data_IF_714142149448
#
_entry.id   IF_714142149448
#
_cell.length_a   1.000
_cell.length_b   1.000
_cell.length_c   1.000
_cell.angle_alpha   90.00
_cell.angle_beta   90.00
_cell.angle_gamma   90.00
#
_symmetry.space_group_name_H-M   'P 1'
#
loop_
_entity.id
_entity.type
_entity.pdbx_description
1 polymer ?
#
# COMPACT_ATOMS: atom_id res chain seq x y z
N UNK A 1 79.12 -33.06 6.58
CA UNK A 1 78.32 -32.91 6.11
C UNK A 1 77.71 -33.91 7.17
N UNK A 2 77.44 -33.88 8.50
CA UNK A 2 76.60 -34.76 8.96
C UNK A 2 74.78 -34.71 8.92
N UNK A 3 74.08 -35.17 8.57
CA UNK A 3 73.09 -35.02 8.37
C UNK A 3 71.86 -35.75 9.76
N UNK A 4 71.94 -35.09 10.64
CA UNK A 4 71.19 -35.83 11.52
C UNK A 4 69.82 -35.81 11.49
N UNK A 5 69.32 -36.73 11.04
CA UNK A 5 67.88 -37.22 10.38
C UNK A 5 67.41 -38.00 11.72
N UNK A 6 67.22 -37.35 12.69
CA UNK A 6 66.14 -37.85 13.95
C UNK A 6 65.01 -37.89 13.17
N UNK A 7 64.17 -39.51 12.84
CA UNK A 7 63.34 -39.92 12.68
C UNK A 7 62.33 -38.91 13.74
N UNK A 8 61.06 -38.52 13.28
CA UNK A 8 59.54 -38.30 13.79
C UNK A 8 59.16 -39.84 14.61
N UNK A 9 58.89 -39.89 15.73
CA UNK A 9 58.43 -40.75 16.35
C UNK A 9 56.96 -41.17 16.61
N UNK A 10 55.86 -42.20 15.42
CA UNK A 10 54.84 -42.41 14.71
C UNK A 10 54.14 -42.23 16.01
N UNK A 11 54.06 -41.84 17.38
CA UNK A 11 53.10 -41.21 18.39
C UNK A 11 53.30 -39.50 18.51
N UNK A 12 54.13 -39.23 17.89
CA UNK A 12 54.48 -37.85 17.92
C UNK A 12 53.64 -37.11 16.80
N UNK A 13 53.65 -37.89 16.02
CA UNK A 13 52.95 -37.20 14.94
C UNK A 13 51.04 -37.36 14.78
N UNK A 14 50.73 -39.04 15.81
CA UNK A 14 49.72 -39.13 16.58
C UNK A 14 48.71 -38.06 17.33
N UNK A 15 49.80 -37.55 18.32
CA UNK A 15 49.23 -36.45 19.03
C UNK A 15 49.26 -35.17 18.14
N UNK A 16 49.88 -35.02 17.06
CA UNK A 16 49.86 -33.71 16.41
C UNK A 16 48.23 -34.28 15.69
N UNK A 17 48.32 -34.40 14.99
CA UNK A 17 47.15 -34.73 14.23
C UNK A 17 45.76 -34.75 15.50
N UNK A 18 45.81 -35.71 16.62
CA UNK A 18 44.58 -35.37 17.47
C UNK A 18 44.43 -33.46 17.98
N UNK A 19 45.61 -32.99 18.64
CA UNK A 19 45.49 -31.72 18.50
C UNK A 19 44.94 -30.73 17.18
N UNK A 20 45.18 -31.10 16.07
CA UNK A 20 44.89 -30.82 14.80
C UNK A 20 43.07 -30.66 14.70
N UNK A 21 43.13 -31.98 15.26
CA UNK A 21 41.30 -32.54 14.72
C UNK A 21 40.57 -31.74 15.78
N UNK A 22 41.10 -31.87 17.20
CA UNK A 22 40.24 -30.90 18.15
C UNK A 22 39.79 -29.45 17.79
N UNK A 23 41.12 -28.83 17.47
CA UNK A 23 41.41 -27.48 17.38
C UNK A 23 39.95 -27.05 15.71
N UNK A 24 40.22 -28.27 14.82
CA UNK A 24 39.58 -27.59 13.69
C UNK A 24 37.94 -28.03 14.04
N UNK A 25 37.74 -28.70 15.24
CA UNK A 25 36.31 -28.78 15.17
C UNK A 25 35.80 -28.03 16.28
N UNK A 26 36.73 -27.63 17.50
CA UNK A 26 36.30 -25.99 17.81
C UNK A 26 36.48 -24.41 17.17
N UNK A 27 36.96 -24.63 16.07
CA UNK A 27 36.89 -23.93 15.28
C UNK A 27 35.38 -23.51 14.23
N UNK A 28 35.25 -24.95 14.04
CA UNK A 28 33.98 -25.10 13.10
C UNK A 28 32.90 -24.64 13.55
N UNK A 29 32.46 -24.47 14.74
CA UNK A 29 31.46 -23.83 15.45
C UNK A 29 30.88 -22.60 15.86
N UNK A 30 32.16 -21.79 15.80
CA UNK A 30 32.65 -20.15 15.48
C UNK A 30 32.26 -19.96 14.25
N UNK A 31 32.55 -20.57 13.68
CA UNK A 31 32.61 -20.33 12.18
C UNK A 31 31.20 -20.05 11.39
N UNK A 32 30.27 -20.96 11.75
CA UNK A 32 28.86 -21.48 11.97
C UNK A 32 27.84 -19.89 12.19
N UNK A 33 28.28 -19.78 13.83
CA UNK A 33 27.70 -18.31 14.42
C UNK A 33 28.06 -17.18 13.46
N UNK A 34 29.07 -17.04 12.84
CA UNK A 34 29.62 -15.98 12.12
C UNK A 34 28.94 -15.97 10.52
N UNK A 35 29.26 -16.95 10.38
CA UNK A 35 28.20 -17.09 8.52
C UNK A 35 26.42 -16.92 8.80
N UNK A 36 26.13 -17.34 9.93
CA UNK A 36 24.66 -17.05 10.37
C UNK A 36 24.59 -15.75 10.46
N UNK A 37 25.34 -15.06 11.51
CA UNK A 37 25.52 -13.42 11.73
C UNK A 37 25.37 -12.74 10.19
N UNK A 38 26.58 -13.03 9.65
CA UNK A 38 26.40 -12.10 8.75
C UNK A 38 25.72 -12.41 7.44
N UNK A 39 24.90 -13.68 7.27
CA UNK A 39 23.57 -13.58 6.66
C UNK A 39 22.84 -12.89 6.78
N UNK A 40 22.44 -12.80 8.28
CA UNK A 40 21.23 -11.96 8.66
C UNK A 40 21.16 -10.26 9.00
N UNK A 41 22.78 -9.95 8.80
CA UNK A 41 22.67 -8.36 8.56
C UNK A 41 23.22 -8.12 7.40
N UNK A 42 23.16 -9.36 6.34
CA UNK A 42 23.17 -8.97 4.59
C UNK A 42 21.76 -9.12 4.35
N UNK A 43 21.21 -10.20 5.19
CA UNK A 43 18.97 -10.19 4.46
C UNK A 43 18.67 -8.75 4.96
N UNK A 44 18.85 -8.55 5.96
CA UNK A 44 18.38 -6.97 6.59
C UNK A 44 18.58 -5.70 5.80
N UNK A 45 20.14 -5.56 4.98
CA UNK A 45 20.26 -4.76 4.28
C UNK A 45 20.12 -5.07 3.01
N UNK A 46 19.88 -6.27 2.59
CA UNK A 46 18.65 -6.49 1.25
C UNK A 46 17.35 -5.92 1.09
N UNK A 47 16.89 -6.15 2.10
CA UNK A 47 15.58 -6.15 2.84
C UNK A 47 15.61 -3.75 2.84
N UNK A 48 16.19 -3.71 3.24
CA UNK A 48 16.32 -1.90 3.37
C UNK A 48 16.40 -1.65 1.68
N UNK A 49 17.76 -2.16 0.96
CA UNK A 49 17.68 -1.57 -0.41
C UNK A 49 16.10 -2.29 -0.87
N UNK A 50 15.62 -3.26 -1.11
CA UNK A 50 14.17 -3.57 -1.39
C UNK A 50 13.15 -2.58 -0.93
N UNK A 51 12.84 -2.29 0.25
CA UNK A 51 12.26 -0.98 0.45
C UNK A 51 12.29 0.54 -0.33
N UNK A 52 13.52 0.47 -0.30
CA UNK A 52 13.80 1.32 -1.46
C UNK A 52 13.38 1.53 -2.95
N UNK A 53 13.78 0.36 -3.40
CA UNK A 53 13.08 0.22 -4.58
C UNK A 53 11.47 0.46 -4.54
N UNK A 54 10.90 -0.31 -4.01
CA UNK A 54 9.26 -0.04 -3.76
C UNK A 54 9.20 1.28 -3.83
N UNK A 55 9.58 1.93 -2.56
CA UNK A 55 9.65 3.49 -3.02
C UNK A 55 9.95 4.12 -3.82
N UNK A 56 10.86 3.81 -4.97
CA UNK A 56 10.96 4.30 -5.85
C UNK A 56 10.01 4.24 -7.25
N UNK A 57 9.44 2.98 -7.17
CA UNK A 57 7.99 2.12 -8.11
C UNK A 57 6.87 3.33 -7.28
N UNK A 58 6.82 3.31 -6.35
CA UNK A 58 5.85 3.96 -5.96
C UNK A 58 5.49 5.40 -6.36
N UNK A 59 6.72 5.96 -6.24
CA UNK A 59 7.44 7.31 -6.77
C UNK A 59 6.98 7.73 -8.50
N UNK A 60 7.55 6.57 -8.86
CA UNK A 60 7.32 6.63 -10.80
C UNK A 60 6.02 6.38 -11.04
N UNK A 61 5.77 4.82 -10.37
CA UNK A 61 4.56 4.72 -11.37
C UNK A 61 3.28 5.16 -10.65
N UNK A 62 3.10 5.61 -9.55
CA UNK A 62 1.87 6.20 -8.19
C UNK A 62 1.25 5.23 -7.88
N UNK A 63 1.73 3.16 -7.77
CA UNK A 63 1.07 2.31 -7.54
C UNK A 63 2.26 1.08 -7.33
N UNK A 64 1.94 0.18 -6.51
CA UNK A 64 2.71 -0.73 -6.30
C UNK A 64 2.60 -2.25 -7.02
N UNK A 65 3.67 -2.31 -8.27
CA UNK A 65 3.34 -3.24 -9.23
C UNK A 65 2.58 -4.86 -8.83
N UNK A 66 1.57 -5.06 -9.13
CA UNK A 66 1.44 -6.94 -9.02
C UNK A 66 1.89 -7.38 -9.92
N UNK A 67 2.77 -8.45 -10.25
CA UNK A 67 3.40 -9.00 -10.61
C UNK A 67 2.69 -10.03 -10.06
N UNK A 68 1.02 -10.71 -10.53
CA UNK A 68 1.11 -11.64 -10.45
C UNK A 68 1.13 -12.87 -11.78
N UNK A 69 0.88 -13.75 -11.65
CA UNK A 69 0.62 -14.77 -12.53
C UNK A 69 -0.83 -15.58 -11.35
N UNK A 70 -1.74 -14.86 -11.74
CA UNK A 70 -3.19 -15.20 -11.02
C UNK A 70 -3.23 -16.60 -11.50
N UNK A 71 -2.90 -17.93 -9.86
CA UNK A 71 -4.08 -18.69 -9.95
C UNK A 71 -4.85 -18.40 -9.06
N UNK A 72 -6.41 -19.04 -9.19
CA UNK A 72 -7.77 -18.85 -9.38
C UNK A 72 -8.36 -18.95 -7.57
N UNK A 73 -7.77 -18.88 -6.77
CA UNK A 73 -8.37 -20.06 -5.77
C UNK A 73 -8.67 -19.06 -4.28
N UNK A 74 -7.62 -18.51 -3.60
CA UNK A 74 -7.81 -18.24 -2.71
C UNK A 74 -7.29 -16.42 -2.12
N UNK A 75 -7.79 -15.61 -1.94
CA UNK A 75 -7.74 -13.78 -1.82
C UNK A 75 -6.02 -13.93 -0.72
N UNK A 76 -5.49 -14.35 -1.06
CA UNK A 76 -4.50 -13.70 -0.61
C UNK A 76 -3.17 -13.88 -1.64
N UNK A 77 -3.00 -12.46 -2.59
CA UNK A 77 -2.22 -12.40 -3.50
C UNK A 77 -0.68 -12.95 -2.47
N UNK A 78 -0.33 -13.63 -3.21
CA UNK A 78 1.51 -14.07 -3.15
C UNK A 78 2.20 -13.60 -4.48
N UNK A 79 2.51 -12.16 -4.26
CA UNK A 79 3.69 -12.11 -5.26
C UNK A 79 4.98 -13.07 -5.49
N UNK A 80 4.97 -13.52 -6.95
CA UNK A 80 6.90 -13.72 -6.81
C UNK A 80 7.51 -12.54 -7.09
N UNK A 81 8.44 -12.49 -6.29
CA UNK A 81 9.11 -10.73 -6.72
C UNK A 81 9.86 -10.53 -7.56
N UNK A 82 10.35 -11.38 -7.86
CA UNK A 82 11.67 -11.75 -8.85
C UNK A 82 11.73 -10.35 -9.75
N UNK A 83 11.07 -9.14 -10.54
CA UNK A 83 11.25 -8.77 -11.13
C UNK A 83 10.78 -7.95 -11.20
N UNK A 84 10.44 -7.44 -9.55
CA UNK A 84 9.98 -6.19 -8.82
C UNK A 84 11.23 -5.36 -7.48
N UNK A 85 11.65 -6.27 -6.83
CA UNK A 85 13.18 -6.15 -6.07
C UNK A 85 13.95 -5.98 -6.50
N UNK A 86 14.88 -5.19 -6.16
CA UNK A 86 16.70 -5.01 -6.09
C UNK A 86 17.34 -6.21 -6.04
N UNK A 87 16.91 -6.94 -5.16
CA UNK A 87 17.53 -8.48 -4.42
C UNK A 87 16.38 -9.18 -4.50
N UNK A 88 16.31 -10.20 -5.08
CA UNK A 88 15.05 -11.22 -5.43
C UNK A 88 15.02 -12.28 -4.74
N UNK A 89 16.86 -12.46 -3.96
CA UNK A 89 17.33 -13.59 -2.98
C UNK A 89 17.84 -13.06 -2.02
N UNK A 90 17.26 -13.41 -0.31
CA UNK A 90 18.29 -13.26 0.82
C UNK A 90 19.69 -13.63 0.35
N UNK A 91 19.98 -13.38 1.99
CA UNK A 91 21.94 -13.78 1.99
C UNK A 91 21.65 -15.44 1.76
N UNK A 92 20.85 -15.99 2.07
CA UNK A 92 20.91 -17.53 2.41
C UNK A 92 20.27 -18.23 0.67
N UNK A 93 20.05 -17.86 -0.11
CA UNK A 93 19.60 -17.76 -1.47
C UNK A 93 17.88 -18.35 -1.46
N UNK A 94 17.08 -17.73 -0.61
CA UNK A 94 15.62 -18.34 -0.49
C UNK A 94 15.39 -16.43 -1.08
N UNK A 95 13.91 -16.64 -2.04
CA UNK A 95 13.13 -15.45 -2.21
C UNK A 95 12.48 -15.06 -1.02
N UNK A 96 12.94 -13.38 -1.11
CA UNK A 96 12.04 -12.70 -0.19
C UNK A 96 10.56 -12.81 -0.22
N UNK A 97 9.67 -12.96 0.70
CA UNK A 97 8.44 -12.90 0.17
C UNK A 97 7.81 -11.63 0.56
N UNK A 98 7.12 -10.90 -0.37
CA UNK A 98 5.79 -9.93 -0.94
C UNK A 98 4.52 -9.88 0.15
N UNK A 99 4.31 -9.28 1.22
CA UNK A 99 2.83 -8.90 0.83
C UNK A 99 2.91 -6.99 1.07
N UNK A 100 1.37 -7.03 0.51
CA UNK A 100 1.15 -5.60 0.34
C UNK A 100 -0.59 -5.37 0.28
N UNK A 101 -0.78 -4.08 0.21
CA UNK A 101 -2.28 -4.14 0.41
C UNK A 101 -2.92 -3.96 -0.67
N UNK A 102 -3.80 -5.06 -1.46
CA UNK A 102 -4.44 -4.72 -2.48
C UNK A 102 -4.17 -3.35 -3.27
N UNK A 103 -5.18 -2.35 -2.82
CA UNK A 103 -6.10 -1.46 -3.04
C UNK A 103 -4.89 -0.72 -3.25
N UNK A 104 -3.36 -0.54 -2.94
CA UNK A 104 -1.96 0.10 -3.38
C UNK A 104 -1.58 -0.26 -4.93
N UNK A 105 -1.97 -1.52 -5.07
CA UNK A 105 -1.48 -2.47 -6.14
C UNK A 105 -2.40 -2.75 -7.39
N UNK A 106 -1.14 -2.48 -8.22
CA UNK A 106 -1.99 -2.82 -10.09
C UNK A 106 -1.32 -3.36 -10.92
N UNK A 107 -2.14 -4.05 -11.61
CA UNK A 107 -1.56 -4.83 -12.88
C UNK A 107 -1.41 -3.99 -13.93
N UNK A 108 -0.24 -3.56 -14.70
CA UNK A 108 -0.01 -2.90 -15.95
C UNK A 108 -0.31 -4.04 -16.99
N UNK A 109 -1.15 -4.86 -16.79
CA UNK A 109 -1.50 -5.83 -18.17
C UNK A 109 -2.82 -5.36 -18.31
N UNK A 110 -3.52 -4.49 -17.57
CA UNK A 110 -5.04 -4.24 -17.47
C UNK A 110 -5.57 -2.88 -17.93
N UNK A 111 -4.47 -2.17 -17.69
CA UNK A 111 -4.79 -0.76 -18.36
C UNK A 111 -3.91 0.59 -17.50
N UNK A 112 -3.11 1.23 -17.91
CA UNK A 112 -2.49 2.37 -17.10
C UNK A 112 -3.55 3.53 -16.31
N UNK A 113 -3.50 3.49 -14.98
CA UNK A 113 -4.34 3.83 -14.13
C UNK A 113 -3.83 5.63 -14.45
N UNK A 114 -4.82 6.49 -14.76
CA UNK A 114 -4.66 8.19 -14.92
C UNK A 114 -4.40 8.71 -13.32
N UNK A 115 -4.28 7.65 -12.43
CA UNK A 115 -4.50 8.31 -10.58
C UNK A 115 -3.49 6.86 -9.82
N UNK A 116 -3.03 8.06 -8.89
CA UNK A 116 -2.14 6.78 -7.80
C UNK A 116 -2.63 6.53 -7.00
N UNK A 117 -3.10 5.15 -6.70
CA UNK A 117 -3.68 4.57 -5.61
C UNK A 117 -2.93 4.92 -4.43
N UNK A 118 -1.49 4.94 -4.28
CA UNK A 118 -0.83 5.32 -3.20
C UNK A 118 -0.77 6.63 -3.00
N UNK A 119 -1.01 7.36 -3.44
CA UNK A 119 -1.05 8.92 -3.04
C UNK A 119 -2.56 9.21 -2.63
N UNK A 120 -3.59 8.40 -3.21
CA UNK A 120 -5.03 8.36 -3.37
C UNK A 120 -5.75 7.87 -1.98
N UNK A 121 -4.94 6.87 -1.68
CA UNK A 121 -5.79 5.71 -0.58
C UNK A 121 -5.79 6.72 0.91
N UNK A 122 -6.35 6.63 1.49
CA UNK A 122 -6.94 7.09 2.92
C UNK A 122 -6.80 6.28 3.90
N UNK A 123 -6.61 4.84 3.28
CA UNK A 123 -6.21 4.06 4.60
C UNK A 123 -5.75 2.71 4.07
N UNK A 124 -5.46 1.69 4.37
CA UNK A 124 -5.53 0.32 3.94
C UNK A 124 -6.25 -0.86 4.41
N UNK A 125 -6.53 -2.10 3.76
CA UNK A 125 -6.84 -3.39 4.48
C UNK A 125 -5.83 -4.06 5.06
N UNK A 126 -4.63 -3.56 4.88
CA UNK A 126 -3.63 -4.82 5.73
C UNK A 126 -3.38 -4.15 6.84
N UNK A 127 -2.73 -4.98 7.79
CA UNK A 127 -2.65 -4.75 9.40
C UNK A 127 -1.18 -5.65 9.78
N UNK A 128 -0.37 -4.94 10.66
CA UNK A 128 0.78 -5.71 11.33
C UNK A 128 0.79 -5.94 12.43
N UNK A 129 0.55 -7.29 13.01
CA UNK A 129 0.60 -7.76 14.50
C UNK A 129 1.70 -8.10 15.11
N UNK A 130 2.00 -7.53 15.74
CA UNK A 130 3.39 -8.08 16.64
C UNK A 130 2.93 -8.87 17.74
N UNK A 131 2.86 -9.87 17.32
CA UNK A 131 2.53 -10.93 18.52
C UNK A 131 3.76 -11.20 20.11
N UNK A 132 2.96 -10.83 21.28
CA UNK A 132 3.40 -11.25 22.33
C UNK A 132 4.49 -12.25 22.29
N UNK A 133 3.35 -13.79 22.15
CA UNK A 133 3.81 -15.32 22.24
C UNK A 133 3.16 -15.84 21.83
N UNK A 134 3.68 -17.07 21.65
CA UNK A 134 3.13 -18.24 20.17
C UNK A 134 1.84 -18.08 19.63
N UNK A 135 0.97 -18.17 21.03
CA UNK A 135 -0.70 -17.91 20.89
C UNK A 135 -1.04 -17.03 19.65
N UNK A 136 -0.38 -15.50 19.36
CA UNK A 136 -0.68 -14.28 19.37
C UNK A 136 -2.16 -14.03 20.25
N UNK A 137 -2.12 -14.34 21.16
CA UNK A 137 -3.65 -13.71 21.96
C UNK A 137 -3.67 -12.54 23.24
N UNK A 138 -2.00 -12.67 23.37
CA UNK A 138 -1.48 -11.73 24.40
C UNK A 138 -0.44 -10.51 24.24
N UNK A 139 -0.06 -9.42 25.13
CA UNK A 139 0.98 -8.58 24.60
C UNK A 139 0.82 -8.11 23.12
N UNK A 140 0.18 -8.54 22.24
CA UNK A 140 0.29 -7.83 20.73
C UNK A 140 -0.21 -6.60 20.58
N UNK A 141 1.38 -6.03 19.78
CA UNK A 141 0.84 -4.41 19.22
C UNK A 141 0.70 -4.52 17.89
N UNK A 142 -0.54 -3.83 17.57
CA UNK A 142 -1.54 -3.66 16.05
C UNK A 142 -0.44 -2.57 15.40
N UNK A 143 -0.19 -2.47 13.99
CA UNK A 143 0.00 -1.33 13.16
C UNK A 143 -0.97 -1.41 12.53
N UNK A 144 -1.79 -0.55 12.58
CA UNK A 144 -2.62 -0.51 10.88
C UNK A 144 -1.94 0.28 9.78
N UNK A 145 -2.87 0.41 8.73
CA UNK A 145 -2.66 0.97 7.61
C UNK A 145 -1.03 0.42 6.56
N UNK A 146 -0.69 -0.75 6.81
CA UNK A 146 0.30 -1.31 6.56
C UNK A 146 0.31 -1.16 4.90
N UNK A 147 1.44 -0.74 4.11
CA UNK A 147 1.36 -0.67 2.85
C UNK A 147 1.88 -2.42 2.13
N UNK A 148 2.85 -2.25 2.63
CA UNK A 148 3.79 -3.69 2.41
C UNK A 148 4.50 -3.95 3.47
N UNK A 149 4.50 -5.21 3.23
CA UNK A 149 5.90 -6.51 4.25
C UNK A 149 6.68 -7.13 3.97
N UNK A 150 7.88 -7.08 3.97
CA UNK A 150 8.51 -7.88 3.32
C UNK A 150 9.61 -8.44 4.18
N UNK A 151 9.46 -10.28 3.86
CA UNK A 151 9.92 -11.33 4.85
C UNK A 151 11.14 -12.24 4.04
N UNK A 152 12.05 -12.60 4.54
CA UNK A 152 12.77 -13.40 4.80
C UNK A 152 12.84 -14.52 5.53
N UNK A 153 12.74 -15.69 5.23
CA UNK A 153 13.24 -16.85 5.97
C UNK A 153 14.25 -17.44 6.54
N UNK A 154 15.31 -16.34 6.35
CA UNK A 154 16.36 -16.04 7.31
C UNK A 154 17.04 -17.71 7.15
N UNK A 155 17.92 -18.23 8.25
CA UNK A 155 18.67 -19.03 8.59
C UNK A 155 18.27 -20.44 8.18
N UNK A 156 16.82 -21.13 8.34
CA UNK A 156 16.17 -22.20 8.85
C UNK A 156 15.74 -22.34 7.48
N UNK A 157 15.63 -20.89 6.13
CA UNK A 157 15.03 -20.95 5.06
C UNK A 157 13.41 -21.37 4.84
N UNK A 158 12.95 -21.07 5.49
CA UNK A 158 11.36 -21.23 6.12
C UNK A 158 10.57 -20.03 6.14
N UNK A 159 10.04 -19.65 5.20
CA UNK A 159 9.12 -18.28 5.55
C UNK A 159 8.31 -18.79 6.60
N UNK A 160 8.37 -18.48 7.65
CA UNK A 160 7.31 -18.81 8.42
C UNK A 160 5.91 -17.63 9.07
N UNK A 161 6.25 -16.62 8.15
CA UNK A 161 5.23 -15.43 8.57
C UNK A 161 4.38 -15.41 6.62
N UNK A 162 2.54 -15.66 7.00
CA UNK A 162 1.91 -15.22 6.43
C UNK A 162 0.89 -14.25 6.42
N UNK A 163 0.20 -13.53 5.71
CA UNK A 163 -1.50 -13.11 5.98
C UNK A 163 -2.14 -14.05 6.24
N UNK A 164 -3.21 -14.09 7.62
CA UNK A 164 -4.19 -14.56 8.34
C UNK A 164 -5.46 -13.23 8.44
N UNK A 165 -6.75 -13.85 7.64
CA UNK A 165 -7.94 -13.10 7.67
C UNK A 165 -8.36 -13.03 9.03
N UNK A 166 -7.83 -12.30 9.63
CA UNK A 166 -8.87 -11.88 11.29
C UNK A 166 -9.76 -10.81 10.94
N UNK A 167 -11.07 -11.29 11.10
CA UNK A 167 -12.66 -10.40 11.39
C UNK A 167 -12.41 -9.51 10.14
N UNK A 168 -12.04 -10.01 8.72
CA UNK A 168 -12.16 -9.23 7.79
C UNK A 168 -10.96 -8.45 7.29
N UNK A 169 -9.79 -8.30 8.14
CA UNK A 169 -8.36 -7.66 7.90
C UNK A 169 -7.70 -8.10 7.39
N UNK A 170 -7.26 -8.26 6.50
CA UNK A 170 -5.53 -8.95 6.45
C UNK A 170 -4.54 -8.63 7.42
N UNK A 171 -4.25 -9.77 8.08
CA UNK A 171 -3.20 -9.12 9.20
C UNK A 171 -2.32 -10.58 9.10
N UNK A 172 -0.92 -9.42 9.07
CA UNK A 172 0.45 -10.35 8.82
C UNK A 172 0.95 -10.38 10.33
N UNK A 173 1.23 -11.66 10.55
CA UNK A 173 1.83 -12.09 11.99
C UNK A 173 3.28 -12.18 12.18
N UNK A 174 3.81 -11.20 13.04
CA UNK A 174 5.14 -10.98 13.31
C UNK A 174 5.45 -11.76 14.75
N UNK A 175 6.07 -12.80 15.15
CA UNK A 175 6.20 -13.27 16.61
C UNK A 175 7.76 -12.76 16.65
N UNK A 176 7.84 -12.68 18.40
CA UNK A 176 9.57 -12.70 18.62
C UNK A 176 10.46 -13.79 18.33
N UNK A 177 11.40 -13.19 17.66
CA UNK A 177 12.80 -14.09 17.67
C UNK A 177 13.15 -15.58 18.43
N UNK A 178 12.85 -16.79 18.02
CA UNK A 178 12.94 -17.84 18.68
C UNK A 178 11.85 -18.67 19.90
N UNK A 179 10.41 -17.42 19.30
CA UNK A 179 8.98 -18.53 19.86
C UNK A 179 9.13 -19.36 18.74
N UNK A 180 8.72 -21.08 19.36
CA UNK A 180 8.83 -22.09 19.27
C UNK A 180 7.54 -22.81 18.41
N UNK A 181 7.55 -23.13 17.54
CA UNK A 181 6.50 -24.04 16.13
C UNK A 181 5.79 -23.29 15.59
N UNK A 182 6.26 -21.92 15.08
CA UNK A 182 5.60 -21.43 14.05
C UNK A 182 6.08 -21.97 12.92
N UNK A 183 4.95 -21.97 12.17
CA UNK A 183 5.12 -22.22 10.30
C UNK A 183 3.37 -21.36 9.76
N UNK A 184 3.15 -20.66 9.84
CA UNK A 184 1.91 -19.96 9.74
C UNK A 184 2.10 -20.05 7.95
N UNK A 185 3.33 -19.77 7.05
CA UNK A 185 3.21 -19.93 5.84
C UNK A 185 3.59 -21.57 5.18
N UNK A 186 3.07 -22.45 5.68
CA UNK A 186 3.72 -23.79 5.43
C UNK A 186 3.40 -24.20 3.32
N UNK A 187 3.44 -23.46 2.54
CA UNK A 187 3.54 -23.30 0.90
C UNK A 187 5.10 -23.07 0.92
N UNK A 188 5.91 -22.80 1.57
CA UNK A 188 7.11 -22.90 0.72
C UNK A 188 7.72 -24.38 1.50
N UNK A 189 7.88 -24.66 2.98
CA UNK A 189 8.21 -25.72 3.66
C UNK A 189 7.37 -26.15 4.70
N UNK A 190 6.16 -26.75 4.53
CA UNK A 190 5.48 -27.01 6.31
C UNK A 190 6.49 -28.07 7.00
N UNK A 191 6.93 -27.15 7.89
CA UNK A 191 8.01 -27.39 9.12
C UNK A 191 7.77 -26.58 9.75
N UNK A 192 6.82 -27.07 11.12
CA UNK A 192 6.91 -25.81 12.68
C UNK A 192 8.37 -26.00 13.18
N UNK A 193 8.72 -24.93 12.93
CA UNK A 193 9.84 -24.38 13.84
C UNK A 193 10.40 -22.99 14.68
N UNK A 194 11.93 -22.91 15.33
CA UNK A 194 11.91 -21.92 15.71
C UNK A 194 11.69 -20.62 15.39
N UNK A 195 10.85 -19.79 15.00
CA UNK A 195 10.18 -18.19 14.45
C UNK A 195 12.17 -17.66 14.59
N UNK A 196 12.46 -17.30 13.33
CA UNK A 196 13.76 -16.63 13.06
C UNK A 196 13.62 -15.65 11.37
N UNK A 197 12.43 -15.22 11.23
CA UNK A 197 12.14 -14.43 10.18
C UNK A 197 12.76 -13.29 9.96
N UNK A 198 13.29 -12.63 9.40
CA UNK A 198 13.31 -11.62 9.24
C UNK A 198 12.50 -10.79 8.49
N UNK A 199 11.93 -10.17 9.32
CA UNK A 199 10.33 -9.24 8.69
C UNK A 199 10.56 -7.78 8.64
N UNK A 200 10.60 -6.60 7.62
CA UNK A 200 10.27 -5.30 7.68
C UNK A 200 9.27 -4.53 6.67
N UNK A 201 8.50 -3.64 7.48
CA UNK A 201 7.21 -3.16 7.09
C UNK A 201 7.54 -2.17 6.54
N UNK A 202 5.96 -1.23 6.06
CA UNK A 202 6.16 -0.19 5.46
C UNK A 202 4.54 0.56 5.96
N UNK A 203 4.64 1.58 6.45
CA UNK A 203 3.06 2.39 6.22
C UNK A 203 2.52 2.96 5.03
N UNK A 204 1.05 3.35 5.48
CA UNK A 204 0.96 4.14 4.29
C UNK A 204 1.55 5.58 4.11
N UNK A 205 0.97 6.20 5.34
CA UNK A 205 1.92 7.22 5.86
C UNK A 205 3.10 7.31 5.16
N UNK A 206 4.38 6.21 5.40
CA UNK A 206 5.89 6.50 5.14
C UNK A 206 5.74 6.74 3.55
N UNK A 207 5.10 5.45 2.88
CA UNK A 207 5.25 5.28 2.13
C UNK A 207 4.96 6.07 0.78
N UNK A 208 3.98 7.22 1.46
CA UNK A 208 3.44 8.49 0.70
C UNK A 208 4.46 10.07 0.79
N UNK A 209 4.96 9.46 1.81
CA UNK A 209 6.01 10.51 2.28
C UNK A 209 7.20 10.23 1.19
N UNK A 210 7.61 9.14 1.16
CA UNK A 210 8.82 8.80 0.37
C UNK A 210 8.43 8.68 -0.94
N UNK A 211 7.07 8.21 -1.45
CA UNK A 211 6.73 8.95 -2.87
C UNK A 211 6.43 9.61 -3.41
N UNK A 212 6.41 11.16 -2.47
CA UNK A 212 6.10 12.56 -2.88
C UNK A 212 5.06 12.89 -2.94
N UNK A 213 3.84 12.23 -2.48
CA UNK A 213 2.93 12.42 -2.38
C UNK A 213 2.31 14.09 -1.85
N UNK A 214 1.58 14.96 -2.33
CA UNK A 214 0.86 15.74 -1.85
C UNK A 214 0.18 15.56 -0.57
N UNK A 215 0.07 16.73 0.19
CA UNK A 215 -0.69 16.41 1.16
C UNK A 215 -2.32 16.61 0.91
N UNK A 216 -2.52 17.28 -0.06
CA UNK A 216 -4.39 17.59 -0.25
C UNK A 216 -5.13 15.98 -1.28
N UNK A 217 -5.19 14.94 -0.59
CA UNK A 217 -5.87 13.72 -1.50
C UNK A 217 -6.59 13.85 -2.40
N UNK A 218 -7.73 14.61 -1.83
CA UNK A 218 -8.96 14.88 -3.53
C UNK A 218 -9.38 16.26 -2.69
N UNK A 219 -9.33 17.12 -4.09
CA UNK A 219 -9.58 18.63 -4.09
C UNK A 219 -10.26 18.97 -5.65
N UNK A 220 -11.40 19.73 -5.17
CA UNK A 220 -11.55 20.73 -6.48
C UNK A 220 -11.13 21.39 -6.99
N UNK A 221 -10.80 21.08 -8.20
CA UNK A 221 -10.30 22.26 -9.12
C UNK A 221 -10.74 23.96 -9.44
N UNK A 222 -12.25 23.79 -9.22
CA UNK A 222 -12.75 25.09 -8.82
C UNK A 222 -12.67 25.67 -7.60
N UNK A 223 -12.25 26.82 -7.50
CA UNK A 223 -12.33 27.37 -5.96
C UNK A 223 -13.45 28.83 -6.31
N UNK A 224 -13.89 29.18 -7.10
CA UNK A 224 -15.10 30.31 -7.61
C UNK A 224 -15.98 30.45 -8.55
N UNK A 225 -16.86 30.52 -8.21
CA UNK A 225 -18.03 30.29 -8.80
C UNK A 225 -18.33 31.94 -9.75
N UNK A 226 -18.93 31.91 -10.74
CA UNK A 226 -18.84 33.11 -11.71
C UNK A 226 -19.77 33.86 -11.32
N UNK A 227 -19.75 35.14 -11.62
CA UNK A 227 -20.82 35.98 -11.38
C UNK A 227 -22.36 35.45 -11.70
N UNK A 228 -23.43 35.49 -11.15
CA UNK A 228 -25.05 35.33 -11.96
C UNK A 228 -25.95 36.87 -12.40
N UNK A 229 -26.74 36.21 -13.14
CA UNK A 229 -27.65 37.55 -13.51
C UNK A 229 -28.94 37.28 -13.39
N UNK A 230 -29.50 37.82 -13.31
CA UNK A 230 -31.14 37.87 -13.70
C UNK A 230 -31.45 37.41 -14.51
N UNK A 231 -32.19 36.30 -15.27
CA UNK A 231 -32.91 36.15 -16.30
C UNK A 231 -31.73 35.38 -17.26
N UNK A 232 -30.28 35.51 -17.25
CA UNK A 232 -29.51 35.30 -18.03
C UNK A 232 -29.15 33.52 -17.83
N UNK A 233 -28.96 33.10 -18.90
CA UNK A 233 -28.06 31.67 -18.89
C UNK A 233 -27.13 31.46 -17.92
N UNK A 234 -27.13 31.01 -16.51
CA UNK A 234 -25.80 30.69 -15.90
C UNK A 234 -25.20 28.65 -16.52
N UNK A 235 -23.97 28.38 -16.89
CA UNK A 235 -23.43 26.95 -16.71
C UNK A 235 -22.06 27.05 -16.46
N UNK A 236 -21.95 26.52 -15.02
CA UNK A 236 -20.77 26.30 -14.72
C UNK A 236 -20.62 24.69 -14.33
N UNK A 237 -19.01 24.38 -14.24
CA UNK A 237 -18.41 22.87 -14.59
C UNK A 237 -17.52 22.81 -13.01
N UNK A 238 -17.77 21.99 -12.02
CA UNK A 238 -16.76 21.92 -11.15
C UNK A 238 -16.27 20.17 -11.25
N UNK A 239 -15.12 20.22 -11.18
CA UNK A 239 -14.75 18.85 -10.86
C UNK A 239 -13.82 18.68 -10.23
N UNK A 240 -13.50 17.35 -9.62
CA UNK A 240 -12.76 16.63 -8.63
C UNK A 240 -11.37 16.08 -9.10
N UNK A 241 -10.30 16.35 -8.51
CA UNK A 241 -8.93 16.16 -8.88
C UNK A 241 -8.00 14.79 -7.88
N UNK A 242 -7.83 14.29 -7.62
CA UNK A 242 -6.67 13.46 -6.85
C UNK A 242 -7.57 12.21 -6.32
N UNK A 243 -6.96 11.54 -5.21
CA UNK A 243 -8.24 10.60 -4.66
C UNK A 243 -8.33 9.10 -5.42
N UNK A 244 -8.63 8.45 -4.70
CA UNK A 244 -9.24 6.96 -5.64
C UNK A 244 -10.05 7.29 -5.91
N UNK A 245 -10.75 7.61 -7.51
CA UNK A 245 -12.08 7.62 -8.27
C UNK A 245 -12.82 6.41 -8.26
N UNK A 246 -14.17 6.38 -7.69
CA UNK A 246 -15.18 5.09 -8.11
C UNK A 246 -14.67 4.40 -9.68
N UNK A 247 -14.61 3.29 -9.46
CA UNK A 247 -14.52 2.70 -10.72
C UNK A 247 -15.85 2.29 -11.76
N UNK A 248 -16.19 2.76 -13.16
CA UNK A 248 -17.36 3.10 -13.44
C UNK A 248 -18.22 1.31 -13.56
N UNK A 249 -19.61 1.72 -13.57
CA UNK A 249 -20.64 0.78 -13.65
C UNK A 249 -20.70 0.09 -15.32
N UNK A 250 -19.95 0.84 -15.99
CA UNK A 250 -20.13 1.01 -17.39
C UNK A 250 -18.59 0.13 -17.56
N UNK A 251 -17.86 -0.24 -16.74
CA UNK A 251 -16.85 -0.96 -17.45
C UNK A 251 -15.44 -0.51 -17.98
N UNK A 252 -15.62 1.31 -17.94
CA UNK A 252 -14.38 1.66 -19.29
C UNK A 252 -13.32 2.13 -17.26
N UNK A 253 -12.46 1.82 -17.77
CA UNK A 253 -11.31 2.40 -16.41
C UNK A 253 -10.83 3.79 -16.53
N UNK A 254 -11.09 4.39 -18.05
CA UNK A 254 -10.34 5.83 -17.74
C UNK A 254 -11.22 6.68 -17.41
N UNK A 255 -12.31 6.68 -16.85
CA UNK A 255 -13.44 7.54 -16.45
C UNK A 255 -13.53 7.35 -14.81
N UNK A 256 -13.21 8.68 -14.50
CA UNK A 256 -13.17 9.37 -12.69
C UNK A 256 -14.17 9.43 -12.07
N UNK A 257 -14.79 9.14 -11.70
CA UNK A 257 -15.88 8.72 -10.98
C UNK A 257 -16.17 9.59 -9.49
N UNK A 258 -16.42 10.61 -9.29
CA UNK A 258 -16.63 11.07 -7.72
C UNK A 258 -17.71 11.02 -7.11
N UNK A 259 -18.62 10.59 -6.08
CA UNK A 259 -19.55 10.85 -5.29
C UNK A 259 -19.63 12.86 -4.95
N UNK A 260 -20.84 13.60 -5.76
CA UNK A 260 -21.33 14.59 -5.23
C UNK A 260 -22.35 14.99 -4.59
N UNK A 261 -21.79 15.55 -3.36
CA UNK A 261 -22.92 15.81 -2.21
C UNK A 261 -23.49 17.31 -1.92
N UNK A 262 -24.55 17.62 -2.29
CA UNK A 262 -24.72 18.91 -2.50
C UNK A 262 -25.17 19.12 -1.07
N UNK A 263 -24.60 19.79 0.50
CA UNK A 263 -24.93 19.88 1.32
C UNK A 263 -25.51 20.87 2.01
N UNK A 264 -25.96 22.35 0.97
CA UNK A 264 -26.43 23.15 0.89
C UNK A 264 -26.47 24.04 -0.25
N UNK A 265 -27.55 24.51 -0.88
CA UNK A 265 -27.82 25.26 -2.31
C UNK A 265 -28.40 26.49 -2.16
N UNK A 266 -28.30 27.25 -0.63
CA UNK A 266 -29.01 28.46 -0.26
C UNK A 266 -30.10 29.28 -1.32
N UNK A 267 -30.83 28.27 -0.99
CA UNK A 267 -32.12 27.99 -1.92
C UNK A 267 -32.10 28.34 -3.31
N UNK A 268 -30.99 28.09 -4.11
CA UNK A 268 -31.00 28.66 -5.43
C UNK A 268 -31.91 27.67 -6.10
N UNK A 269 -31.96 26.47 -6.08
CA UNK A 269 -33.28 25.56 -6.98
C UNK A 269 -34.47 25.92 -7.01
N UNK A 270 -34.71 26.95 -5.91
CA UNK A 270 -36.01 27.24 -6.35
C UNK A 270 -36.05 28.62 -7.28
N UNK A 271 -34.82 29.40 -7.24
CA UNK A 271 -34.61 30.58 -7.97
C UNK A 271 -34.12 29.44 -9.72
N UNK A 272 -34.75 28.83 -10.21
CA UNK A 272 -34.25 28.41 -11.16
C UNK A 272 -32.36 28.07 -11.95
N UNK A 273 -32.08 27.23 -10.75
CA UNK A 273 -30.27 26.74 -10.65
C UNK A 273 -30.52 25.44 -10.55
N UNK A 274 -30.27 24.84 -11.14
CA UNK A 274 -29.93 23.47 -10.90
C UNK A 274 -28.51 22.77 -10.88
N UNK A 275 -28.25 21.81 -10.27
CA UNK A 275 -27.25 21.00 -9.45
C UNK A 275 -27.26 19.68 -9.94
N UNK A 276 -26.04 19.43 -11.68
CA UNK A 276 -26.83 18.11 -12.49
C UNK A 276 -25.60 17.81 -11.87
N UNK A 277 -25.36 16.19 -11.35
CA UNK A 277 -24.02 15.35 -11.91
C UNK A 277 -23.78 15.14 -13.25
N UNK A 278 -22.83 14.68 -13.96
CA UNK A 278 -22.81 14.30 -15.36
C UNK A 278 -21.54 13.16 -15.54
N UNK A 279 -21.49 12.60 -16.34
CA UNK A 279 -20.45 11.71 -16.99
C UNK A 279 -20.34 11.94 -18.32
N UNK A 280 -19.45 11.53 -18.90
CA UNK A 280 -18.78 12.30 -20.27
C UNK A 280 -19.31 11.05 -21.10
N UNK A 281 -19.57 11.64 -22.17
CA UNK A 281 -20.70 10.12 -22.99
C UNK A 281 -22.00 9.64 -22.83
N UNK A 282 -22.33 10.46 -21.84
CA UNK A 282 -23.45 9.19 -20.99
C UNK A 282 -24.63 10.48 -20.60
N UNK A 283 -25.71 9.78 -21.32
CA UNK A 283 -27.11 10.56 -21.58
C UNK A 283 -27.58 10.73 -19.93
N UNK A 284 -27.51 10.17 -18.73
CA UNK A 284 -27.94 10.36 -17.87
C UNK A 284 -27.57 11.60 -17.29
N UNK A 285 -28.35 12.65 -17.18
CA UNK A 285 -28.45 13.71 -16.21
C UNK A 285 -28.98 13.62 -14.90
N UNK A 286 -28.24 13.54 -13.84
CA UNK A 286 -29.01 13.47 -12.43
C UNK A 286 -29.21 14.53 -12.06
N UNK A 287 -29.28 14.93 -11.86
CA UNK A 287 -30.41 16.38 -10.91
C UNK A 287 -30.05 16.07 -9.11
N UNK A 288 -29.36 17.00 -8.63
CA UNK A 288 -29.26 16.52 -7.45
C UNK A 288 -30.51 17.82 -6.51
N UNK A 289 -30.67 17.66 -5.17
CA UNK A 289 -30.69 18.64 -4.34
C UNK A 289 -30.08 18.74 -3.16
N UNK A 290 -30.69 19.28 -2.18
CA UNK A 290 -30.20 19.83 -1.14
C UNK A 290 -30.16 18.56 0.02
N UNK A 291 -29.03 17.50 0.19
CA UNK A 291 -28.53 16.47 0.59
C UNK A 291 -28.74 14.96 0.10
N UNK A 292 -28.84 15.67 -1.41
CA UNK A 292 -28.83 14.49 -2.34
C UNK A 292 -27.44 14.24 -2.99
N UNK A 293 -27.12 13.25 -3.05
CA UNK A 293 -25.72 12.71 -3.57
C UNK A 293 -25.52 11.74 -4.94
N UNK A 294 -25.30 11.60 -5.48
CA UNK A 294 -25.02 11.01 -6.89
C UNK A 294 -23.49 10.59 -7.34
N UNK A 295 -22.98 9.87 -8.18
CA UNK A 295 -21.53 9.62 -8.84
C UNK A 295 -21.71 10.05 -10.22
N UNK A 296 -20.33 10.92 -10.47
CA UNK A 296 -20.26 11.36 -11.93
C UNK A 296 -19.03 11.65 -11.71
N UNK A 297 -18.22 12.48 -13.02
CA UNK A 297 -17.08 12.76 -13.30
C UNK A 297 -17.17 14.50 -12.92
N UNK A 298 -18.45 15.38 -13.11
CA UNK A 298 -18.36 16.64 -12.35
C UNK A 298 -19.81 16.85 -12.20
N UNK A 299 -19.61 18.21 -11.59
CA UNK A 299 -21.29 18.52 -11.17
C UNK A 299 -21.31 19.91 -11.96
N UNK A 300 -22.34 20.10 -12.55
CA UNK A 300 -22.89 21.38 -13.60
C UNK A 300 -24.14 22.12 -12.61
N UNK A 301 -23.59 22.84 -12.73
CA UNK A 301 -24.45 24.64 -12.00
C UNK A 301 -25.04 24.93 -12.94
N UNK A 302 -26.33 24.73 -13.23
CA UNK A 302 -26.69 25.74 -14.74
C UNK A 302 -27.90 25.90 -14.55
N UNK A 303 -28.69 27.02 -15.34
CA UNK A 303 -30.35 27.23 -15.33
C UNK A 303 -30.07 29.03 -15.53
N UNK A 304 -31.68 29.12 -15.36
CA UNK A 304 -32.04 30.35 -15.28
C UNK A 304 -32.31 31.11 -14.27
N UNK A 305 -31.41 31.59 -14.09
CA UNK A 305 -31.76 32.39 -12.52
C UNK A 305 -33.05 33.23 -12.09
N UNK A 306 -33.87 33.45 -11.56
CA UNK A 306 -34.69 34.40 -11.40
C UNK A 306 -34.93 34.88 -9.96
N UNK A 307 -35.27 36.29 -9.57
CA UNK A 307 -35.41 36.96 -8.32
C UNK A 307 -33.95 36.85 -7.57
N UNK A 308 -33.38 36.98 -8.33
CA UNK A 308 -31.81 37.00 -7.97
C UNK A 308 -31.31 38.28 -7.07
N UNK A 309 -31.40 38.35 -5.01
CA UNK A 309 -31.08 39.40 -4.10
C UNK A 309 -29.87 40.12 -4.73
N UNK A 310 -29.30 40.78 -3.97
CA UNK A 310 -27.83 41.43 -3.69
C UNK A 310 -26.61 40.59 -3.13
N UNK A 311 -27.11 39.86 -2.00
CA UNK A 311 -26.83 38.94 -1.01
C UNK A 311 -25.95 37.87 -2.12
N UNK A 312 -24.49 38.02 -1.40
CA UNK A 312 -23.96 36.21 -1.75
C UNK A 312 -24.66 35.15 -1.89
N UNK A 313 -24.74 34.13 -2.72
CA UNK A 313 -25.33 32.77 -2.46
C UNK A 313 -24.34 32.20 -2.04
N UNK A 314 -24.46 31.08 -0.93
CA UNK A 314 -23.64 30.26 -0.36
C UNK A 314 -24.15 28.60 -0.62
N UNK A 315 -22.91 27.74 -1.53
CA UNK A 315 -23.15 26.78 -2.00
C UNK A 315 -21.73 25.64 -1.61
N UNK A 316 -22.28 24.62 -0.58
CA UNK A 316 -21.84 23.81 0.23
C UNK A 316 -21.79 22.11 -0.70
N UNK A 317 -20.80 22.10 -1.15
CA UNK A 317 -20.34 20.86 -2.02
C UNK A 317 -19.33 19.97 -1.35
N UNK A 318 -19.77 19.11 -0.89
CA UNK A 318 -19.25 17.51 -0.40
C UNK A 318 -18.54 16.62 -1.84
N UNK A 319 -17.52 16.00 -1.48
CA UNK A 319 -16.94 15.03 -2.29
C UNK A 319 -16.43 14.13 -2.19
N UNK A 320 -17.11 12.72 -2.48
CA UNK A 320 -16.28 11.56 -1.39
C UNK A 320 -15.52 10.71 -2.84
N UNK A 321 -14.64 10.09 -2.47
CA UNK A 321 -13.95 8.93 -3.58
C UNK A 321 -13.82 7.47 -2.74
N UNK A 322 -13.49 6.70 -3.95
CA UNK A 322 -13.79 4.87 -2.83
C UNK A 322 -12.35 4.76 -2.23
N UNK A 323 -11.43 5.80 -2.30
CA UNK A 323 -10.67 5.85 -0.96
C UNK A 323 -10.95 5.80 -0.01
N UNK A 324 -12.13 6.67 0.61
CA UNK A 324 -12.71 7.18 1.91
C UNK A 324 -12.40 8.20 2.02
N UNK A 325 -11.87 9.20 0.81
CA UNK A 325 -11.26 10.46 1.01
C UNK A 325 -12.98 11.20 0.55
N UNK A 326 -12.98 12.46 1.75
CA UNK A 326 -14.15 13.20 1.75
C UNK A 326 -13.40 14.94 1.89
N UNK A 327 -13.95 15.59 1.32
CA UNK A 327 -13.77 16.78 1.18
C UNK A 327 -15.46 17.87 0.90
N UNK A 328 -15.29 18.82 1.44
CA UNK A 328 -16.20 19.98 1.54
C UNK A 328 -15.76 20.65 1.20
N UNK A 329 -16.27 21.30 0.11
CA UNK A 329 -15.83 23.03 -0.17
C UNK A 329 -17.15 24.04 0.31
N UNK A 330 -17.44 25.25 0.28
CA UNK A 330 -17.80 26.46 0.42
C UNK A 330 -17.90 27.22 -0.85
N UNK A 331 -18.29 27.17 -1.74
CA UNK A 331 -18.53 27.86 -2.94
C UNK A 331 -19.41 29.59 -2.94
N UNK A 332 -19.00 30.71 -3.12
CA UNK A 332 -19.49 31.46 -3.74
C UNK A 332 -20.15 32.57 -4.93
N UNK A 333 -21.43 32.54 -4.89
CA UNK A 333 -21.94 33.05 -6.33
C UNK A 333 -22.42 34.20 -5.98
N UNK A 334 -21.82 34.86 -6.64
CA UNK A 334 -22.29 36.42 -6.19
C UNK A 334 -22.89 37.21 -6.94
N UNK A 335 -24.30 37.72 -6.73
CA UNK A 335 -25.17 38.28 -7.98
C UNK A 335 -24.25 39.55 -8.76
N UNK A 336 -24.56 40.15 -10.34
CA UNK A 336 -24.56 40.39 -10.61
C UNK A 336 -25.32 42.01 -10.29
N UNK A 337 -24.39 43.13 -9.44
CA UNK A 337 -24.97 44.57 -9.10
C UNK A 337 -25.49 45.57 -10.20
#
# INVERSE_FOLDING_TARGET
MNRNSKGFSLVEMAVVLIIFGLVLTSASSILTLFVNKGGAERSRKMIESNKNALFSIAASDGYLQNTQVVDDVDNAITIEPNDTLAYPNDAYGVDFHLIYAPELAFDPGTVRLEYSPVCGASSTSLRLRICGNAACDAGNTDIDDVAFVLISGSVNKNVQTDTEVITTVNTVRVFPQGTAAIDNYATTIDRAENYDDIVDWVTLPELRVKAGCEPDRLRLLDTAMPVIQDGVQYVFSIYAEGGVPYRQSTGNPDIREYTFTLVNDDGLGARGIQFVVKQEGAIPLFLINDGDSEQGEYLTVSGNATGIGTDPYLVRIQVDDNGGNTITRTLYIKPQS
#
